data_IF_122661646347
#
_entry.id   IF_122661646347
#
_cell.length_a   1.000
_cell.length_b   1.000
_cell.length_c   1.000
_cell.angle_alpha   90.00
_cell.angle_beta   90.00
_cell.angle_gamma   90.00
#
_symmetry.space_group_name_H-M   'P 1'
#
loop_
_entity.id
_entity.type
_entity.pdbx_description
1 polymer ?
#
# COMPACT_ATOMS: atom_id res chain seq x y z
N UNK A 1 -10.41 -2.29 11.82
CA UNK A 1 -9.49 -3.74 10.94
C UNK A 1 -8.83 -2.92 10.22
N UNK A 2 -7.63 -3.95 10.93
CA UNK A 2 -6.26 -3.85 10.22
C UNK A 2 -5.82 -5.36 8.82
N UNK A 3 -5.67 -4.55 7.96
CA UNK A 3 -5.36 -5.57 6.64
C UNK A 3 -3.93 -6.26 7.81
N UNK A 4 -3.44 -7.47 7.11
CA UNK A 4 -1.90 -8.11 7.17
C UNK A 4 -1.81 -8.88 5.57
N UNK A 5 -0.90 -8.25 5.36
CA UNK A 5 -0.33 -9.09 4.36
C UNK A 5 0.57 -9.65 4.16
N UNK A 6 0.53 -10.96 3.69
CA UNK A 6 1.82 -11.99 3.60
C UNK A 6 2.92 -11.53 2.49
N UNK A 7 4.24 -11.36 2.57
CA UNK A 7 4.93 -10.35 1.41
C UNK A 7 6.41 -11.60 1.45
N UNK A 8 6.69 -11.38 0.31
CA UNK A 8 7.66 -12.29 0.07
C UNK A 8 9.10 -12.10 0.27
N UNK A 9 9.21 -11.13 0.57
CA UNK A 9 10.76 -10.12 1.48
C UNK A 9 10.47 -9.56 2.42
N UNK A 10 10.24 -9.56 3.66
CA UNK A 10 10.21 -8.15 4.49
C UNK A 10 10.87 -7.37 4.40
N UNK A 11 12.68 -7.36 4.16
CA UNK A 11 13.14 -6.04 4.06
C UNK A 11 13.11 -5.19 2.71
N UNK A 12 12.66 -6.02 1.31
CA UNK A 12 11.91 -5.20 -0.22
C UNK A 12 10.46 -4.38 0.32
N UNK A 13 9.65 -5.23 1.05
CA UNK A 13 8.90 -4.23 1.64
C UNK A 13 8.88 -3.45 2.90
N UNK A 14 9.78 -3.02 3.47
CA UNK A 14 10.07 -2.00 4.30
C UNK A 14 10.52 -1.03 3.64
N UNK A 15 11.73 -1.13 2.76
CA UNK A 15 11.82 -0.16 1.62
C UNK A 15 11.12 0.39 1.09
N UNK A 16 9.83 -0.70 0.56
CA UNK A 16 8.63 0.26 -0.53
C UNK A 16 7.75 0.79 0.56
N UNK A 17 7.21 0.24 2.00
CA UNK A 17 6.37 1.24 2.94
C UNK A 17 6.86 2.56 3.40
N UNK A 18 7.73 1.87 3.78
CA UNK A 18 8.84 2.67 4.85
C UNK A 18 9.46 4.33 4.27
N UNK A 19 10.44 3.85 3.40
CA UNK A 19 11.35 4.86 2.70
C UNK A 19 10.63 5.30 1.59
N UNK A 20 9.46 4.32 0.64
CA UNK A 20 9.38 5.14 -0.29
C UNK A 20 7.83 6.21 -0.16
N UNK A 21 6.83 5.22 0.67
CA UNK A 21 5.47 5.44 0.92
C UNK A 21 5.59 6.22 2.25
N UNK A 22 6.28 6.35 3.08
CA UNK A 22 6.21 7.04 4.17
C UNK A 22 5.65 6.87 5.29
N UNK A 23 5.46 5.25 5.47
CA UNK A 23 4.78 4.72 6.81
C UNK A 23 5.88 4.56 8.11
N UNK A 24 5.50 4.81 8.94
CA UNK A 24 6.13 4.21 10.31
C UNK A 24 6.08 3.05 10.68
N UNK A 25 7.17 2.18 11.20
CA UNK A 25 6.91 1.41 11.84
C UNK A 25 6.72 1.25 13.28
N UNK A 26 5.31 1.17 14.03
CA UNK A 26 4.67 1.08 15.32
C UNK A 26 5.91 0.17 16.23
N UNK A 27 5.86 -1.05 15.62
CA UNK A 27 6.81 -2.07 16.62
C UNK A 27 6.69 -3.02 15.62
N UNK A 28 7.67 -4.07 15.62
CA UNK A 28 8.22 -5.03 14.96
C UNK A 28 8.39 -6.20 15.64
N UNK A 29 8.49 -7.86 14.99
CA UNK A 29 9.05 -9.08 15.50
C UNK A 29 10.21 -9.64 14.46
N UNK A 30 11.05 -9.05 14.75
CA UNK A 30 12.11 -9.56 13.66
C UNK A 30 12.04 -11.16 14.17
N UNK A 31 12.22 -11.54 14.34
CA UNK A 31 11.72 -13.47 14.71
C UNK A 31 10.76 -13.51 14.14
N UNK A 32 10.04 -12.91 13.62
CA UNK A 32 8.79 -13.54 13.15
C UNK A 32 8.84 -12.86 11.59
N UNK A 33 9.55 -12.00 11.20
CA UNK A 33 9.76 -11.02 9.91
C UNK A 33 8.46 -10.29 9.66
N UNK A 34 8.11 -9.57 11.34
CA UNK A 34 6.49 -9.06 11.02
C UNK A 34 6.85 -7.54 10.96
N UNK A 35 6.28 -6.81 10.69
CA UNK A 35 6.25 -5.06 10.82
C UNK A 35 5.00 -4.87 10.87
N UNK A 36 4.61 -4.21 12.00
CA UNK A 36 3.41 -2.87 11.90
C UNK A 36 3.31 -1.64 12.15
N UNK A 37 2.73 -1.47 11.12
CA UNK A 37 3.12 0.00 9.94
C UNK A 37 1.78 0.92 9.87
N UNK A 38 2.24 2.23 10.33
CA UNK A 38 0.79 3.17 10.49
C UNK A 38 1.48 4.22 9.42
N UNK A 39 0.02 4.78 8.59
CA UNK A 39 0.78 6.07 8.02
C UNK A 39 -1.27 6.95 7.98
N UNK A 40 -0.11 8.02 8.72
CA UNK A 40 -1.37 9.08 9.32
C UNK A 40 -2.64 8.21 10.08
N UNK A 41 -3.69 8.01 9.66
CA UNK A 41 -4.88 6.81 10.56
C UNK A 41 -4.79 5.57 9.92
N UNK A 42 -4.07 5.52 9.00
CA UNK A 42 -3.93 4.16 8.15
C UNK A 42 -3.05 3.29 9.08
N UNK A 43 -3.29 1.71 9.22
CA UNK A 43 -2.58 1.12 9.62
C UNK A 43 -2.44 -0.05 8.65
N UNK A 44 -1.56 -0.87 8.51
CA UNK A 44 -1.30 -2.22 8.06
C UNK A 44 -0.31 -3.09 8.56
N UNK A 45 -0.33 -4.07 8.85
CA UNK A 45 0.62 -5.57 8.82
C UNK A 45 1.18 -6.19 8.03
N UNK A 46 2.40 -6.22 7.81
CA UNK A 46 3.34 -7.53 6.68
C UNK A 46 3.94 -8.38 7.53
N UNK A 47 3.78 -9.62 7.07
CA UNK A 47 4.52 -10.73 7.32
C UNK A 47 4.90 -11.40 6.45
N UNK A 48 6.51 -12.02 6.93
CA UNK A 48 7.16 -12.48 5.70
C UNK A 48 6.62 -14.10 5.47
N UNK A 49 6.19 -14.44 4.64
CA UNK A 49 5.66 -16.21 4.44
C UNK A 49 6.60 -16.86 4.38
N UNK A 50 6.33 -18.23 4.77
CA UNK A 50 6.98 -19.26 4.56
C UNK A 50 7.04 -19.50 3.03
N UNK A 51 8.13 -20.44 3.42
CA UNK A 51 8.79 -21.21 1.73
C UNK A 51 7.19 -22.00 1.17
N UNK A 52 6.50 -22.81 2.10
CA UNK A 52 5.25 -23.05 2.03
C UNK A 52 3.96 -22.51 1.03
N UNK A 53 4.03 -21.48 2.23
CA UNK A 53 2.96 -19.94 2.25
C UNK A 53 3.36 -19.57 1.09
N UNK A 54 4.13 -19.62 0.39
CA UNK A 54 4.35 -18.57 -0.92
C UNK A 54 4.45 -19.55 -2.04
N UNK A 55 4.55 -20.86 -1.87
CA UNK A 55 4.30 -21.16 -3.22
C UNK A 55 2.58 -21.40 -3.40
N UNK A 56 1.69 -21.24 -2.79
CA UNK A 56 0.44 -20.88 -2.93
C UNK A 56 0.12 -19.56 -3.74
N UNK A 57 0.78 -18.59 -3.74
CA UNK A 57 0.83 -17.54 -4.36
C UNK A 57 1.65 -16.85 -5.61
N UNK A 58 0.76 -16.27 -6.67
CA UNK A 58 1.66 -15.97 -7.51
C UNK A 58 1.14 -14.40 -7.76
N UNK A 59 2.37 -13.80 -8.06
CA UNK A 59 1.99 -12.54 -8.49
C UNK A 59 0.90 -12.37 -9.47
N UNK A 60 0.07 -10.92 -9.26
CA UNK A 60 0.16 -10.02 -8.05
C UNK A 60 -0.83 -10.57 -6.99
N UNK A 61 -0.04 -10.88 -6.11
CA UNK A 61 -1.04 -11.07 -5.00
C UNK A 61 -2.16 -10.42 -4.18
N UNK A 62 -2.47 -11.22 -3.69
CA UNK A 62 -4.50 -10.21 -3.02
C UNK A 62 -5.13 -10.00 -4.39
N UNK A 63 -5.21 -10.80 -5.36
CA UNK A 63 -5.95 -10.21 -6.74
C UNK A 63 -7.87 -10.27 -5.97
N UNK A 64 -8.19 -9.48 -6.52
CA UNK A 64 -9.61 -9.24 -6.45
C UNK A 64 -9.82 -8.02 -5.07
N UNK A 65 -8.50 -7.64 -4.25
CA UNK A 65 -8.72 -7.13 -2.93
C UNK A 65 -7.45 -5.84 -3.22
N UNK A 66 -8.42 -4.69 -2.76
CA UNK A 66 -7.47 -3.26 -3.13
C UNK A 66 -7.63 -3.22 -1.94
N UNK A 67 -6.81 -2.17 -1.18
CA UNK A 67 -6.76 -0.98 -0.30
C UNK A 67 -6.76 0.81 -0.91
N UNK A 68 -7.68 1.49 0.38
CA UNK A 68 -7.74 2.47 -0.06
C UNK A 68 -7.25 3.24 1.50
N UNK A 69 -6.42 4.58 0.88
CA UNK A 69 -5.77 5.14 1.73
C UNK A 69 -5.75 6.33 1.94
N UNK A 70 -7.00 6.87 2.94
CA UNK A 70 -7.02 8.40 2.93
C UNK A 70 -6.12 8.84 3.34
N UNK A 71 -5.32 9.92 3.14
CA UNK A 71 -4.17 10.44 3.10
C UNK A 71 -4.60 12.26 3.11
N UNK A 72 -3.46 12.94 3.48
CA UNK A 72 -3.79 14.82 3.80
C UNK A 72 -3.24 15.10 2.32
N UNK A 73 -2.04 14.44 1.94
CA UNK A 73 -1.43 15.07 0.62
C UNK A 73 -0.94 14.15 -0.41
N UNK A 74 -2.17 13.96 -1.10
CA UNK A 74 -1.96 12.88 -2.50
C UNK A 74 -0.87 13.03 -3.51
N UNK A 75 -0.75 14.81 -4.01
CA UNK A 75 -0.07 15.14 -4.92
C UNK A 75 1.30 15.08 -4.82
N UNK A 76 1.98 14.99 -3.02
CA UNK A 76 2.95 15.05 -2.68
C UNK A 76 3.56 13.50 -2.67
N UNK A 77 2.91 12.66 -2.25
CA UNK A 77 2.95 11.26 -2.34
C UNK A 77 3.49 10.80 -3.64
N UNK A 78 1.95 11.09 -4.78
CA UNK A 78 2.81 10.81 -6.07
C UNK A 78 4.08 11.53 -6.67
N UNK A 79 4.45 12.68 -6.35
CA UNK A 79 5.79 13.05 -7.36
C UNK A 79 6.65 12.36 -6.29
N UNK A 80 6.97 11.67 -4.96
CA UNK A 80 7.59 11.34 -4.48
C UNK A 80 8.11 9.78 -5.18
N UNK A 81 6.86 9.34 -5.65
CA UNK A 81 6.95 7.66 -6.37
C UNK A 81 7.35 8.40 -7.38
N UNK A 82 7.07 9.27 -8.04
CA UNK A 82 7.24 9.30 -9.59
C UNK A 82 8.74 9.63 -9.58
N UNK A 83 9.81 10.56 -8.63
CA UNK A 83 10.59 10.73 -8.84
C UNK A 83 11.92 9.72 -8.11
N UNK A 84 11.15 8.44 -7.61
CA UNK A 84 11.54 7.25 -7.35
C UNK A 84 11.44 6.44 -8.36
N UNK A 85 11.41 6.64 -9.61
CA UNK A 85 11.00 5.78 -10.84
C UNK A 85 10.10 4.71 -10.51
N UNK A 86 9.15 4.74 -9.60
CA UNK A 86 8.30 3.54 -8.85
C UNK A 86 7.34 3.63 -10.33
N UNK A 87 7.14 2.38 -10.84
CA UNK A 87 5.57 1.92 -11.22
C UNK A 87 4.25 2.54 -11.06
N UNK A 88 3.70 3.49 -11.45
CA UNK A 88 2.76 4.02 -11.42
C UNK A 88 1.84 2.95 -12.08
N UNK A 89 0.69 2.24 -11.51
CA UNK A 89 -0.34 1.53 -11.94
C UNK A 89 -1.53 2.38 -12.49
N UNK A 90 -1.88 3.32 -11.76
CA UNK A 90 -3.37 4.63 -11.92
C UNK A 90 -2.31 5.98 -11.86
N UNK A 91 -2.26 7.29 -12.78
CA UNK A 91 -2.00 8.13 -12.39
C UNK A 91 -2.92 8.96 -11.54
N UNK A 92 -2.10 9.85 -11.01
CA UNK A 92 -2.89 10.97 -10.32
C UNK A 92 -3.61 11.43 -10.99
N UNK A 93 -5.76 11.30 -10.71
CA UNK A 93 -6.49 12.07 -11.47
C UNK A 93 -7.58 12.25 -10.31
N UNK A 94 -8.29 13.37 -10.64
CA UNK A 94 -9.59 13.67 -10.00
C UNK A 94 -10.63 12.57 -9.80
N UNK A 95 -10.70 11.50 -9.47
CA UNK A 95 -11.70 10.90 -9.73
C UNK A 95 -13.47 11.48 -8.87
N UNK A 96 -14.91 11.17 -9.38
CA UNK A 96 -15.77 11.47 -9.60
C UNK A 96 -16.75 10.09 -8.78
N UNK A 97 -17.19 10.29 -7.84
CA UNK A 97 -17.86 9.42 -7.12
C UNK A 97 -19.40 10.09 -6.62
N UNK A 98 -20.38 9.03 -7.00
CA UNK A 98 -21.89 9.31 -6.35
C UNK A 98 -22.15 8.70 -4.75
N UNK A 99 -22.25 9.48 -3.62
CA UNK A 99 -22.83 9.30 -2.71
C UNK A 99 -23.79 9.78 -2.22
N UNK A 100 -24.94 9.12 -2.62
CA UNK A 100 -26.24 8.93 -2.31
C UNK A 100 -26.64 9.92 -3.45
N UNK A 101 -27.32 10.92 -3.19
CA UNK A 101 -27.36 11.95 -3.88
C UNK A 101 -26.57 13.47 -4.23
N UNK A 102 -25.53 13.24 -3.88
CA UNK A 102 -24.57 13.82 -4.33
C UNK A 102 -22.95 13.36 -4.54
N UNK A 103 -22.18 14.07 -5.38
CA UNK A 103 -20.76 13.77 -5.69
C UNK A 103 -19.29 14.23 -4.75
N UNK A 104 -18.49 13.68 -4.68
CA UNK A 104 -17.16 13.48 -4.63
C UNK A 104 -16.33 13.72 -5.46
N UNK A 105 -15.02 14.67 -5.63
CA UNK A 105 -14.44 14.44 -6.52
C UNK A 105 -13.00 14.51 -5.52
N UNK A 106 -12.62 13.11 -4.99
CA UNK A 106 -11.24 12.92 -4.67
C UNK A 106 -9.74 12.83 -5.58
N UNK A 107 -9.02 13.32 -5.30
CA UNK A 107 -7.86 13.14 -5.97
C UNK A 107 -7.12 11.69 -5.59
N UNK A 108 -6.44 10.83 -6.80
CA UNK A 108 -6.47 9.54 -6.28
C UNK A 108 -5.11 8.91 -7.41
N UNK A 109 -3.89 8.12 -6.42
CA UNK A 109 -3.65 7.57 -7.65
C UNK A 109 -3.42 5.88 -7.03
N UNK A 110 -2.98 4.87 -7.81
CA UNK A 110 -2.65 3.82 -7.23
C UNK A 110 -1.20 2.98 -7.68
N UNK A 111 -0.86 2.15 -6.96
CA UNK A 111 0.73 1.57 -7.62
C UNK A 111 0.02 0.38 -7.02
N UNK A 112 1.01 -0.80 -7.61
CA UNK A 112 1.46 -2.48 -6.55
C UNK A 112 2.54 -2.33 -5.97
N UNK A 113 2.57 -3.07 -4.73
CA UNK A 113 3.03 -2.76 -4.30
C UNK A 113 4.42 -4.29 -4.37
N UNK A 114 5.95 -4.29 -4.36
CA UNK A 114 6.56 -5.42 -4.78
C UNK A 114 5.68 -7.14 -5.03
N UNK A 115 5.18 -7.32 -4.12
CA UNK A 115 4.38 -8.38 -4.25
C UNK A 115 2.89 -8.78 -5.47
N UNK A 116 2.77 -7.20 -5.37
CA UNK A 116 1.49 -6.91 -6.20
C UNK A 116 0.19 -6.44 -5.51
N UNK A 117 0.41 -6.72 -4.34
CA UNK A 117 -0.72 -5.94 -4.15
C UNK A 117 -1.84 -4.05 -4.31
N UNK A 118 -2.44 -4.05 -4.73
CA UNK A 118 -2.94 -3.15 -5.01
C UNK A 118 -3.58 -1.80 -3.86
N UNK A 119 -2.70 -1.16 -4.05
CA UNK A 119 -2.54 0.56 -3.21
C UNK A 119 -3.30 1.42 -3.85
N UNK A 120 -4.44 2.10 -3.25
CA UNK A 120 -4.82 3.69 -3.79
C UNK A 120 -4.76 4.81 -2.58
N UNK A 121 -4.29 5.86 -3.02
CA UNK A 121 -3.94 6.86 -2.25
C UNK A 121 -5.12 8.01 -2.68
N UNK A 122 -5.57 8.31 -1.87
CA UNK A 122 -7.31 9.32 -1.74
C UNK A 122 -7.17 10.56 -1.04
N UNK A 123 -7.56 11.96 -1.37
CA UNK A 123 -7.90 13.00 -0.37
C UNK A 123 -9.44 13.48 -0.67
#
# INVERSE_FOLDING_TARGET
VIPEFLVSDIEQSRSFYCDLLGFSVEYERPEENFLFLSLEECQLMLEEGTKDELTELTYPFGRGVNLSFGIKDVPKLYQKVIEADYPIYRPLTKRTFRVGDHYIYPHEFAVLDPDGYFLRFSE
#
